data_IF_465211331936
#
_entry.id   IF_465211331936
#
_cell.length_a   1.000
_cell.length_b   1.000
_cell.length_c   1.000
_cell.angle_alpha   90.00
_cell.angle_beta   90.00
_cell.angle_gamma   90.00
#
_symmetry.space_group_name_H-M   'P 1'
#
loop_
_entity.id
_entity.type
_entity.pdbx_description
1 polymer ?
#
# COMPACT_ATOMS: atom_id res chain seq x y z
N UNK A 1 2.27 12.57 6.01
CA UNK A 1 0.63 12.12 6.79
C UNK A 1 1.05 10.39 6.94
N UNK A 2 0.15 10.21 7.94
CA UNK A 2 0.24 8.79 8.61
C UNK A 2 -1.30 8.13 7.74
N UNK A 3 -0.49 7.14 6.85
CA UNK A 3 -1.92 6.23 6.60
C UNK A 3 -3.10 5.70 7.42
N UNK A 4 -3.93 6.43 7.56
CA UNK A 4 -5.44 5.70 7.97
C UNK A 4 -5.63 4.31 7.71
N UNK A 5 -6.54 3.44 9.03
CA UNK A 5 -6.96 2.54 9.03
C UNK A 5 -7.78 2.18 7.53
N UNK A 6 -8.42 2.55 7.45
CA UNK A 6 -9.35 2.80 6.02
C UNK A 6 -8.42 2.94 4.71
N UNK A 7 -7.32 3.31 5.00
CA UNK A 7 -6.23 3.64 3.45
C UNK A 7 -5.39 2.03 3.71
N UNK A 8 -5.16 1.78 4.58
CA UNK A 8 -4.45 0.14 4.77
C UNK A 8 -5.81 -1.06 4.39
N UNK A 9 -6.68 -1.05 4.95
CA UNK A 9 -7.54 -1.75 4.25
C UNK A 9 -8.06 -1.12 2.62
N UNK A 10 -8.05 -0.03 2.34
CA UNK A 10 -8.13 -0.07 0.71
C UNK A 10 -7.11 -0.78 0.23
N UNK A 11 -5.55 -0.71 0.09
CA UNK A 11 -4.69 -0.89 0.04
C UNK A 11 -4.57 -2.98 0.47
N UNK A 12 -5.07 -3.39 1.12
CA UNK A 12 -5.23 -4.86 1.13
C UNK A 12 -6.44 -4.96 0.29
N UNK A 13 -7.27 -4.16 0.03
CA UNK A 13 -8.75 -5.00 -0.87
C UNK A 13 -7.78 -4.62 -2.52
N UNK A 14 -6.75 -3.65 -2.88
CA UNK A 14 -5.90 -3.83 -3.92
C UNK A 14 -5.18 -5.07 -4.39
N UNK A 15 -4.55 -5.71 -3.12
CA UNK A 15 -3.51 -6.38 -3.39
C UNK A 15 -4.29 -7.98 -3.54
N UNK A 16 -5.46 -7.73 -3.19
CA UNK A 16 -6.51 -9.29 -3.19
C UNK A 16 -6.82 -8.95 -4.68
N UNK A 17 -7.67 -7.92 -4.99
CA UNK A 17 -8.20 -7.99 -6.68
C UNK A 17 -7.16 -8.43 -7.31
N UNK A 18 -5.91 -8.40 -7.11
CA UNK A 18 -4.85 -8.83 -8.32
C UNK A 18 -4.37 -10.13 -7.88
N UNK A 19 -4.59 -10.79 -6.68
CA UNK A 19 -4.29 -12.35 -6.43
C UNK A 19 -5.41 -12.60 -8.01
N UNK A 20 -6.32 -12.38 -8.04
CA UNK A 20 -7.52 -12.81 -8.69
C UNK A 20 -6.93 -12.82 -10.29
N UNK A 21 -5.78 -12.44 -10.36
CA UNK A 21 -5.64 -11.97 -12.12
C UNK A 21 -6.24 -11.08 -12.93
N UNK A 22 -7.31 -10.42 -12.38
CA UNK A 22 -8.79 -9.33 -13.25
C UNK A 22 -7.82 -8.00 -13.58
N UNK A 23 -7.07 -7.76 -12.95
CA UNK A 23 -6.50 -6.48 -13.58
C UNK A 23 -5.39 -5.89 -12.81
N UNK A 24 -4.19 -5.64 -13.34
CA UNK A 24 -3.37 -4.66 -12.24
C UNK A 24 -3.38 -3.52 -12.09
N UNK A 25 -3.95 -2.75 -13.24
CA UNK A 25 -4.37 -1.15 -13.00
C UNK A 25 -4.73 -0.80 -11.54
N UNK A 26 -5.54 -1.34 -10.69
CA UNK A 26 -5.98 -0.93 -9.36
C UNK A 26 -4.52 -0.73 -8.35
N UNK A 27 -3.99 -1.54 -9.09
CA UNK A 27 -2.45 -1.75 -7.81
C UNK A 27 -1.23 -0.46 -8.24
N UNK A 28 -0.99 -0.30 -9.49
CA UNK A 28 -0.56 0.81 -10.35
C UNK A 28 -1.00 2.18 -9.53
N UNK A 29 -2.30 2.55 -9.53
CA UNK A 29 -3.10 3.56 -9.19
C UNK A 29 -2.89 3.83 -7.89
N UNK A 30 -3.42 2.55 -6.84
CA UNK A 30 -2.84 2.48 -5.49
C UNK A 30 -1.31 3.26 -5.26
N UNK A 31 -0.54 2.50 -6.02
CA UNK A 31 1.29 3.24 -5.50
C UNK A 31 1.40 4.24 -5.96
N UNK A 32 1.20 4.83 -7.41
CA UNK A 32 0.98 6.13 -7.46
C UNK A 32 0.84 6.94 -6.09
N UNK A 33 -0.48 6.94 -5.95
CA UNK A 33 -1.73 7.62 -4.56
C UNK A 33 -0.52 7.42 -3.36
N UNK A 34 -0.48 6.33 -2.83
CA UNK A 34 0.70 6.27 -1.54
C UNK A 34 1.67 7.08 -1.91
N UNK A 35 3.01 6.94 -3.10
CA UNK A 35 3.84 7.30 -3.21
C UNK A 35 3.78 8.99 -2.81
N UNK A 36 2.70 9.42 -3.65
CA UNK A 36 2.16 11.21 -3.42
C UNK A 36 2.20 11.53 -2.00
N UNK A 37 1.01 10.53 -1.19
CA UNK A 37 0.47 10.92 0.21
C UNK A 37 1.51 11.31 0.84
N UNK A 38 2.75 10.11 1.15
CA UNK A 38 3.50 9.57 1.75
C UNK A 38 4.93 10.57 1.47
N UNK A 39 5.10 11.26 -0.02
CA UNK A 39 5.93 11.95 -0.30
C UNK A 39 7.20 10.83 -0.55
N UNK A 40 7.17 9.73 -1.12
CA UNK A 40 7.90 8.44 -1.23
C UNK A 40 8.08 8.30 -2.60
N UNK A 41 9.65 8.45 -3.42
CA UNK A 41 9.64 8.22 -4.51
C UNK A 41 10.62 6.30 -4.29
N UNK A 42 10.41 5.57 -4.95
CA UNK A 42 10.41 3.73 -4.92
C UNK A 42 10.59 3.36 -6.25
N UNK A 43 11.71 2.51 -6.84
CA UNK A 43 11.87 1.92 -7.86
C UNK A 43 11.65 0.49 -7.58
N UNK A 44 10.63 0.15 -6.27
CA UNK A 44 10.15 -1.37 -6.10
C UNK A 44 8.95 -1.72 -7.07
N UNK A 45 8.83 -2.49 -7.36
CA UNK A 45 7.64 -2.70 -8.65
C UNK A 45 6.32 -2.61 -7.34
N UNK A 46 5.20 -2.39 -7.89
CA UNK A 46 3.81 -1.49 -7.52
C UNK A 46 3.20 -2.72 -5.91
N UNK A 47 3.24 -4.20 -6.93
CA UNK A 47 2.96 -4.64 -5.01
C UNK A 47 3.82 -5.07 -4.16
N UNK A 48 5.20 -5.01 -4.70
CA UNK A 48 6.16 -5.18 -3.32
C UNK A 48 5.83 -3.94 -2.73
N UNK A 49 5.68 -2.93 -3.07
CA UNK A 49 5.98 -1.36 -2.49
C UNK A 49 4.75 -1.50 -1.49
N UNK A 50 3.68 -1.69 -2.02
CA UNK A 50 2.36 -1.75 -0.91
C UNK A 50 2.65 -3.06 -0.05
N UNK A 51 3.15 -4.28 0.10
CA UNK A 51 3.51 -4.81 1.00
C UNK A 51 4.45 -4.34 2.06
N UNK A 52 5.29 -3.55 1.42
CA UNK A 52 6.31 -2.78 2.10
C UNK A 52 5.28 -1.75 3.29
N UNK A 53 4.71 -1.27 2.97
CA UNK A 53 4.00 -0.07 3.21
C UNK A 53 3.35 -0.79 4.41
N UNK A 54 2.27 -1.81 4.22
CA UNK A 54 1.53 -2.50 4.58
C UNK A 54 2.33 -3.17 6.37
N UNK A 55 3.81 -3.51 5.98
CA UNK A 55 4.52 -4.30 7.09
C UNK A 55 4.44 -3.00 7.82
N UNK A 56 5.17 -2.02 7.30
CA UNK A 56 6.15 -0.47 8.12
C UNK A 56 4.66 -0.24 9.24
N UNK A 57 3.52 -0.28 8.66
CA UNK A 57 2.29 0.36 8.84
C UNK A 57 1.89 -0.62 10.09
N UNK A 58 2.33 -1.99 10.27
CA UNK A 58 1.58 -2.81 11.59
C UNK A 58 3.08 -2.46 12.33
N UNK A 59 4.31 -2.49 11.63
CA UNK A 59 5.34 -2.24 12.58
C UNK A 59 5.37 -0.83 14.01
N UNK A 60 5.18 0.05 12.58
CA UNK A 60 4.87 1.31 13.95
C UNK A 60 3.92 1.55 14.42
N UNK A 61 2.66 0.93 14.56
CA UNK A 61 1.14 0.75 14.97
C UNK A 61 1.28 0.06 15.87
N UNK A 62 1.98 -1.87 16.17
CA UNK A 62 2.12 -2.06 17.23
C UNK A 62 3.27 -1.46 17.86
N UNK A 63 3.98 -0.90 17.76
CA UNK A 63 5.52 -0.17 18.64
C UNK A 63 4.76 0.97 19.41
N UNK A 64 3.90 1.35 18.94
CA UNK A 64 3.37 2.84 19.83
C UNK A 64 2.00 2.61 20.64
N UNK A 65 1.97 1.48 20.80
CA UNK A 65 1.30 0.70 21.92
C UNK A 65 1.65 -0.16 22.94
#
# INVERSE_FOLDING_TARGET
KALTDKEVNLIKDCLRMQADHTNSKPVLMMTEKVKEKLNIESDMRPTQFLYTILRDHTFYTTREQ
#
